data_IF_810885649897
#
_entry.id   IF_810885649897
#
_cell.length_a   1.000
_cell.length_b   1.000
_cell.length_c   1.000
_cell.angle_alpha   90.00
_cell.angle_beta   90.00
_cell.angle_gamma   90.00
#
_symmetry.space_group_name_H-M   'P 1'
#
loop_
_entity.id
_entity.type
_entity.pdbx_description
1 polymer ?
#
# COMPACT_ATOMS: atom_id res chain seq x y z
N UNK A 1 10.78 33.69 9.96
CA UNK A 1 9.81 32.29 9.88
C UNK A 1 8.97 31.95 10.88
N UNK A 2 9.39 32.37 12.14
CA UNK A 2 8.94 31.99 12.60
C UNK A 2 7.92 33.31 13.90
N UNK A 3 6.22 33.89 12.94
CA UNK A 3 6.64 35.16 13.30
C UNK A 3 4.87 34.70 14.14
N UNK A 4 4.90 35.18 15.66
CA UNK A 4 3.47 34.48 15.90
C UNK A 4 1.74 35.24 15.16
N UNK A 5 2.33 36.26 14.52
CA UNK A 5 0.86 36.63 13.66
C UNK A 5 1.24 36.22 12.53
N UNK A 6 -0.32 35.53 12.34
CA UNK A 6 -0.27 34.32 11.00
C UNK A 6 -0.42 34.87 9.95
N UNK A 7 -1.08 36.33 9.69
CA UNK A 7 -0.98 37.53 9.08
C UNK A 7 0.43 38.10 8.24
N UNK A 8 1.66 38.21 9.28
CA UNK A 8 3.05 38.41 9.27
C UNK A 8 3.65 37.03 8.65
N UNK A 9 3.61 35.86 8.93
CA UNK A 9 4.21 34.89 8.75
C UNK A 9 4.52 34.86 7.27
N UNK A 10 5.93 34.45 6.89
CA UNK A 10 6.36 34.38 5.67
C UNK A 10 5.80 33.47 4.86
N UNK A 11 5.22 33.29 3.42
CA UNK A 11 4.78 32.77 2.67
C UNK A 11 5.12 31.18 2.41
N UNK A 12 5.13 30.60 2.05
CA UNK A 12 5.30 29.39 1.50
C UNK A 12 6.16 29.52 -0.19
N UNK A 13 5.67 30.57 -0.77
CA UNK A 13 6.42 31.38 -1.87
C UNK A 13 7.69 31.65 -1.50
N UNK A 14 7.56 32.60 -0.26
CA UNK A 14 8.60 33.31 -0.17
C UNK A 14 9.69 32.39 0.32
N UNK A 15 9.57 31.49 1.38
CA UNK A 15 10.03 30.72 1.72
C UNK A 15 10.85 29.96 0.64
N UNK A 16 10.26 29.60 -0.37
CA UNK A 16 10.86 29.00 -1.83
C UNK A 16 11.78 29.87 -2.49
N UNK A 17 12.07 30.87 -2.55
CA UNK A 17 12.41 32.43 -2.82
C UNK A 17 13.23 32.89 -2.11
N UNK A 18 13.58 32.28 -0.82
CA UNK A 18 14.92 32.96 0.70
C UNK A 18 16.14 32.39 -0.12
N UNK A 19 17.28 32.86 -0.19
CA UNK A 19 18.43 32.73 -0.69
C UNK A 19 19.10 31.22 0.66
N UNK A 20 18.22 31.18 2.10
CA UNK A 20 19.03 30.27 2.91
C UNK A 20 18.52 28.73 2.31
N UNK A 21 16.94 28.98 1.80
CA UNK A 21 16.21 27.54 1.31
C UNK A 21 16.81 27.26 0.25
N UNK A 22 17.25 28.23 -0.69
CA UNK A 22 18.03 27.97 -1.76
C UNK A 22 18.83 27.17 -1.92
N UNK A 23 19.92 27.67 -0.84
CA UNK A 23 21.26 26.76 -0.87
C UNK A 23 21.04 25.83 -0.45
N UNK A 24 21.49 24.59 -1.75
CA UNK A 24 21.45 23.49 -1.31
C UNK A 24 20.07 22.62 -1.87
N UNK A 25 18.72 23.13 -2.16
CA UNK A 25 17.19 22.71 -2.09
C UNK A 25 17.93 22.14 -3.42
N UNK A 26 17.30 20.93 -3.78
CA UNK A 26 16.62 20.07 -4.79
C UNK A 26 15.58 19.71 -4.98
N UNK A 27 14.61 19.74 -6.01
CA UNK A 27 13.34 19.64 -6.23
C UNK A 27 12.88 18.30 -5.92
N UNK A 28 12.81 17.73 -4.88
CA UNK A 28 12.70 16.26 -4.93
C UNK A 28 11.48 15.79 -6.10
N UNK A 29 11.47 15.59 -7.01
CA UNK A 29 10.11 15.34 -7.70
C UNK A 29 9.92 13.76 -7.43
N UNK A 30 8.92 13.51 -6.57
CA UNK A 30 8.75 12.60 -6.06
C UNK A 30 7.76 11.86 -7.04
N UNK A 31 8.40 10.90 -7.58
CA UNK A 31 7.86 10.19 -8.63
C UNK A 31 6.49 9.61 -7.77
N UNK A 32 5.14 10.21 -8.68
CA UNK A 32 3.92 9.48 -7.94
C UNK A 32 3.77 8.06 -7.72
N UNK A 33 4.63 7.17 -8.36
CA UNK A 33 4.74 5.67 -8.37
C UNK A 33 6.06 5.43 -7.63
N UNK A 34 6.78 5.89 -6.35
CA UNK A 34 7.38 5.10 -5.79
C UNK A 34 6.22 4.71 -4.07
N UNK A 35 4.73 5.11 -4.04
CA UNK A 35 4.20 5.03 -3.22
C UNK A 35 3.19 2.99 -3.32
N UNK A 36 3.97 2.72 -4.87
CA UNK A 36 3.70 1.39 -5.95
C UNK A 36 4.75 0.85 -6.07
N UNK A 37 5.65 1.18 -5.21
CA UNK A 37 7.25 0.32 -5.28
C UNK A 37 7.38 -0.25 -3.70
N UNK A 38 7.80 -1.86 -4.41
CA UNK A 38 7.92 -3.00 -2.87
C UNK A 38 9.34 -1.80 -1.90
N UNK A 39 8.46 -2.24 -0.67
CA UNK A 39 9.43 -1.76 0.18
C UNK A 39 10.79 -2.37 0.42
N UNK A 40 12.07 -2.17 -0.18
CA UNK A 40 13.33 -2.85 0.21
C UNK A 40 13.44 -2.19 1.44
N UNK A 41 13.10 -3.18 2.86
CA UNK A 41 13.46 -2.62 3.96
C UNK A 41 14.87 -2.76 4.09
N UNK A 42 16.02 -1.59 4.00
CA UNK A 42 17.13 -1.63 3.88
C UNK A 42 18.09 -1.95 5.30
N UNK A 43 17.69 -3.65 5.86
CA UNK A 43 18.69 -3.91 6.43
C UNK A 43 18.31 -5.80 6.20
N UNK A 44 19.16 -5.75 6.51
CA UNK A 44 19.29 -7.64 6.62
C UNK A 44 18.19 -8.29 7.89
N UNK A 45 17.16 -8.30 7.40
CA UNK A 45 16.07 -8.84 8.16
C UNK A 45 16.16 -10.11 7.03
N UNK A 46 15.87 -11.37 7.86
CA UNK A 46 15.49 -12.69 7.20
C UNK A 46 14.18 -12.31 6.48
N UNK A 47 14.43 -12.12 4.93
CA UNK A 47 13.36 -12.12 4.24
C UNK A 47 11.98 -13.39 4.34
N UNK A 48 12.45 -14.45 5.11
CA UNK A 48 11.74 -15.20 5.88
C UNK A 48 10.93 -15.02 7.08
N UNK A 49 11.26 -13.99 7.96
CA UNK A 49 10.26 -13.82 9.22
C UNK A 49 9.27 -13.51 8.96
N UNK A 50 8.35 -14.49 10.62
CA UNK A 50 6.62 -13.93 10.40
C UNK A 50 6.49 -12.52 11.04
N UNK A 51 5.82 -11.65 10.36
CA UNK A 51 5.34 -10.62 11.13
C UNK A 51 4.95 -10.37 12.73
N UNK A 52 5.58 -9.57 13.15
CA UNK A 52 5.92 -9.04 14.54
C UNK A 52 4.25 -8.75 14.91
N UNK A 53 4.10 -8.58 16.38
CA UNK A 53 3.04 -7.38 16.72
C UNK A 53 3.57 -5.73 16.31
N UNK A 54 4.50 -5.40 16.36
CA UNK A 54 4.77 -4.17 16.23
C UNK A 54 4.62 -3.45 14.18
N UNK A 55 4.90 -4.77 13.64
CA UNK A 55 4.64 -4.75 12.27
C UNK A 55 3.04 -4.46 11.93
N UNK A 56 2.25 -5.43 12.60
CA UNK A 56 0.55 -5.03 12.80
C UNK A 56 0.24 -3.96 12.82
N UNK A 57 0.64 -3.75 14.01
CA UNK A 57 0.34 -1.77 14.87
C UNK A 57 0.75 -0.88 13.77
N UNK A 58 1.60 -1.16 13.07
CA UNK A 58 2.48 -0.71 11.68
C UNK A 58 1.17 0.02 11.05
N UNK A 59 0.15 -0.76 10.20
CA UNK A 59 -0.52 -1.11 9.68
C UNK A 59 -2.05 -0.40 10.02
N UNK A 60 -2.24 0.17 11.04
CA UNK A 60 -3.03 0.81 11.58
C UNK A 60 -3.09 2.31 11.03
N UNK A 61 -4.27 2.47 10.31
CA UNK A 61 -4.27 4.12 10.08
C UNK A 61 -4.52 5.03 10.89
N UNK A 62 -4.74 5.01 11.89
CA UNK A 62 -4.22 5.80 13.01
C UNK A 62 -2.87 6.37 13.33
N UNK A 63 -1.56 5.70 12.92
CA UNK A 63 -0.47 5.51 12.34
C UNK A 63 0.04 6.48 11.22
N UNK A 64 -1.06 6.09 10.35
CA UNK A 64 -0.65 6.60 8.90
C UNK A 64 -0.73 8.34 8.84
N UNK A 65 -0.08 9.02 8.13
CA UNK A 65 -0.12 10.12 8.20
C UNK A 65 -0.12 11.34 6.98
N UNK A 66 0.16 9.70 5.97
CA UNK A 66 0.46 10.40 4.63
C UNK A 66 -0.99 10.89 4.00
N UNK A 67 -2.02 10.59 4.44
CA UNK A 67 -2.94 11.29 4.44
C UNK A 67 -3.51 13.16 4.48
N UNK A 68 -2.42 13.13 5.24
CA UNK A 68 -2.36 15.06 5.86
C UNK A 68 -1.54 15.66 4.66
N UNK A 69 -0.94 15.04 3.63
CA UNK A 69 0.00 15.69 2.50
C UNK A 69 -0.55 15.11 1.35
N UNK A 70 -1.66 14.16 1.51
CA UNK A 70 -2.39 13.87 -0.11
C UNK A 70 -3.29 14.82 -0.90
N UNK A 71 -1.75 15.76 -1.50
CA UNK A 71 -2.07 16.89 -2.38
C UNK A 71 -2.77 16.67 -3.68
N UNK A 72 -2.95 15.12 -4.44
CA UNK A 72 -3.62 15.11 -5.76
C UNK A 72 -5.15 14.78 -5.77
N UNK A 73 -6.10 14.79 -4.70
CA UNK A 73 -7.15 14.28 -5.14
C UNK A 73 -7.35 12.77 -5.14
N UNK A 74 -7.02 12.10 -5.64
CA UNK A 74 -6.60 10.85 -5.79
C UNK A 74 -6.16 10.17 -4.52
N UNK A 75 -7.06 9.36 -3.94
CA UNK A 75 -6.71 8.80 -2.45
C UNK A 75 -6.25 7.71 -2.91
N UNK A 76 -4.90 6.93 -2.42
CA UNK A 76 -4.65 5.68 -2.45
C UNK A 76 -5.45 5.02 -1.35
N UNK A 77 -5.71 3.75 -1.66
CA UNK A 77 -6.79 2.76 -0.72
C UNK A 77 -6.02 1.38 -0.38
N UNK A 78 -5.91 1.27 1.11
CA UNK A 78 -5.42 0.05 1.77
C UNK A 78 -6.66 -0.57 1.89
N UNK A 79 -6.70 -2.16 1.79
CA UNK A 79 -7.41 -2.75 2.32
C UNK A 79 -6.46 -3.66 2.56
N UNK A 80 -6.56 -4.82 4.08
CA UNK A 80 -6.27 -6.07 4.47
C UNK A 80 -6.96 -7.00 4.76
N UNK A 81 -6.79 -8.18 4.58
CA UNK A 81 -7.49 -9.52 5.20
C UNK A 81 -6.55 -10.67 5.49
N UNK A 82 -6.74 -11.22 6.05
CA UNK A 82 -6.00 -12.81 6.69
C UNK A 82 -6.28 -14.08 5.70
N UNK A 83 -5.36 -14.76 5.30
CA UNK A 83 -5.64 -16.01 4.20
C UNK A 83 -5.12 -17.31 5.38
N UNK A 84 -6.03 -18.63 5.14
CA UNK A 84 -4.80 -19.63 5.39
C UNK A 84 -4.21 -20.09 4.05
N UNK A 85 -4.91 -19.57 2.80
CA UNK A 85 -4.27 -20.18 1.45
C UNK A 85 -2.57 -19.61 1.48
N UNK A 86 -2.02 -20.76 0.78
CA UNK A 86 -0.30 -20.22 -0.03
C UNK A 86 -0.49 -18.74 -0.56
N UNK A 87 0.93 -18.17 -0.56
CA UNK A 87 1.42 -17.30 -1.33
C UNK A 87 0.81 -17.17 -2.63
N UNK A 88 1.46 -18.42 -3.52
CA UNK A 88 1.24 -18.77 -4.33
C UNK A 88 -0.17 -18.98 -5.30
N UNK A 89 -1.00 -19.66 -4.31
CA UNK A 89 -2.40 -19.68 -4.92
C UNK A 89 -3.16 -18.41 -4.73
N UNK A 90 -3.07 -17.43 -3.46
CA UNK A 90 -3.13 -16.02 -3.71
C UNK A 90 -3.15 -15.23 -5.27
N UNK A 91 -1.44 -15.56 -5.31
CA UNK A 91 -1.26 -14.75 -6.51
C UNK A 91 -1.53 -15.01 -8.17
N UNK A 92 -1.97 -16.51 -8.28
CA UNK A 92 -2.58 -17.00 -9.16
C UNK A 92 -3.72 -16.83 -9.22
N UNK A 93 -4.84 -16.42 -8.50
CA UNK A 93 -6.25 -16.19 -8.26
C UNK A 93 -6.10 -14.49 -8.51
N UNK A 94 -5.16 -13.44 -8.33
CA UNK A 94 -4.91 -12.38 -8.88
C UNK A 94 -4.82 -11.98 -10.09
N UNK A 95 -3.73 -13.10 -10.38
CA UNK A 95 -3.21 -13.27 -12.20
C UNK A 95 -4.41 -13.32 -12.94
N UNK A 96 -5.18 -14.56 -12.75
CA UNK A 96 -6.20 -14.69 -13.30
C UNK A 96 -6.99 -13.73 -13.49
N UNK A 97 -7.38 -12.90 -12.95
CA UNK A 97 -8.12 -11.88 -12.84
C UNK A 97 -7.35 -10.80 -13.46
N UNK A 98 -6.16 -10.09 -13.49
CA UNK A 98 -5.08 -9.31 -14.30
C UNK A 98 -5.73 -9.80 -15.86
N UNK A 99 -5.28 -10.84 -16.00
CA UNK A 99 -5.13 -11.06 -17.93
C UNK A 99 -6.74 -11.09 -18.06
N UNK A 100 -7.71 -11.56 -17.55
CA UNK A 100 -8.80 -11.10 -18.14
C UNK A 100 -8.91 -10.34 -18.51
N UNK A 101 -8.58 -8.81 -17.93
CA UNK A 101 -8.93 -7.22 -17.80
C UNK A 101 -7.50 -7.16 -18.55
N UNK A 102 -6.74 -7.72 -19.25
CA UNK A 102 -6.22 -6.96 -19.86
C UNK A 102 -4.53 -6.42 -19.12
N UNK A 103 -4.63 -6.52 -17.81
CA UNK A 103 -3.13 -5.73 -16.78
C UNK A 103 -2.38 -5.73 -17.35
N UNK A 104 -1.07 -4.95 -16.87
CA UNK A 104 -0.17 -5.30 -16.97
C UNK A 104 0.51 -6.14 -15.34
N UNK A 105 1.54 -7.25 -15.61
CA UNK A 105 1.93 -7.99 -14.19
C UNK A 105 3.14 -7.89 -14.31
N UNK A 106 3.23 -7.34 -12.94
CA UNK A 106 5.40 -7.35 -12.38
C UNK A 106 5.31 -8.19 -11.00
N UNK A 107 5.89 -9.23 -10.72
CA UNK A 107 6.03 -9.53 -9.44
C UNK A 107 7.53 -9.91 -9.14
N UNK A 108 7.35 -9.71 -7.51
CA UNK A 108 8.65 -10.57 -6.72
C UNK A 108 8.22 -11.23 -6.00
N UNK A 109 9.40 -11.80 -4.86
CA UNK A 109 9.14 -12.35 -3.55
C UNK A 109 8.59 -11.77 -2.48
N UNK A 110 7.88 -10.24 -2.88
CA UNK A 110 6.93 -10.02 -1.58
C UNK A 110 5.53 -9.68 -2.38
N UNK A 111 5.21 -9.97 -3.70
CA UNK A 111 3.98 -10.15 -3.71
C UNK A 111 3.91 -9.50 -5.58
N UNK A 112 2.76 -8.92 -6.00
CA UNK A 112 2.30 -8.78 -7.18
C UNK A 112 1.64 -7.39 -6.97
N UNK A 113 1.98 -6.73 -8.37
CA UNK A 113 2.16 -5.63 -8.90
C UNK A 113 1.46 -5.74 -10.36
N UNK A 114 -0.09 -4.76 -10.26
CA UNK A 114 -0.89 -4.40 -11.42
C UNK A 114 -1.22 -3.04 -12.04
N UNK A 115 -0.93 -3.37 -13.46
CA UNK A 115 -1.10 -1.73 -13.74
C UNK A 115 -1.82 -1.81 -15.26
N UNK A 116 -2.98 -0.94 -15.21
CA UNK A 116 -3.68 -1.12 -15.94
C UNK A 116 -4.83 0.77 -16.09
N UNK A 117 -6.17 0.46 -16.32
CA UNK A 117 -7.14 1.54 -15.63
C UNK A 117 -7.13 1.76 -13.94
N UNK A 118 -6.29 1.03 -13.55
CA UNK A 118 -5.78 1.74 -12.11
C UNK A 118 -4.28 0.86 -11.97
N UNK A 119 -3.81 1.28 -10.50
CA UNK A 119 -2.38 0.56 -10.20
C UNK A 119 -2.69 -0.08 -8.92
N UNK A 120 -2.49 -1.84 -8.63
CA UNK A 120 -3.09 -2.49 -7.61
C UNK A 120 -1.69 -2.80 -7.10
N UNK A 121 -1.11 -2.87 -5.91
CA UNK A 121 -0.10 -3.78 -5.38
C UNK A 121 -0.64 -4.70 -4.46
N UNK A 122 -0.51 -5.87 -4.72
CA UNK A 122 -0.59 -7.14 -3.20
C UNK A 122 0.74 -7.22 -2.72
N UNK A 123 0.95 -7.53 -1.28
CA UNK A 123 1.87 -7.43 -0.64
C UNK A 123 1.45 -8.94 0.02
N UNK A 124 2.10 -9.93 0.63
CA UNK A 124 1.46 -11.06 1.42
C UNK A 124 3.29 -11.43 1.95
N UNK A 125 2.39 -11.22 3.35
CA UNK A 125 3.33 -11.60 4.41
C UNK A 125 2.84 -12.43 5.76
N UNK A 126 4.22 -13.04 5.66
CA UNK A 126 3.50 -14.46 7.15
C UNK A 126 3.29 -13.84 8.51
N UNK A 127 2.54 -14.43 8.95
CA UNK A 127 1.79 -14.22 9.73
C UNK A 127 2.40 -15.27 10.82
N UNK A 128 2.04 -16.56 10.48
CA UNK A 128 2.01 -17.83 11.47
C UNK A 128 2.48 -19.16 9.89
N UNK A 129 2.75 -20.30 10.47
CA UNK A 129 3.31 -21.10 9.67
C UNK A 129 1.81 -21.06 8.79
N UNK A 130 0.78 -21.30 8.95
CA UNK A 130 -0.88 -21.55 8.09
C UNK A 130 -1.23 -20.19 7.73
N UNK A 131 -0.71 -18.98 8.39
CA UNK A 131 -1.37 -17.55 8.00
C UNK A 131 -0.85 -16.62 7.51
N UNK A 132 -1.00 -16.07 6.62
CA UNK A 132 -0.48 -14.83 5.88
C UNK A 132 -1.74 -13.72 6.21
N UNK A 133 -0.39 -12.72 6.41
CA UNK A 133 -1.44 -11.51 5.75
C UNK A 133 -1.14 -10.54 4.70
N UNK A 134 -2.65 -10.50 4.03
CA UNK A 134 -2.30 -10.02 2.21
C UNK A 134 -3.11 -8.13 2.76
N UNK A 135 -1.85 -7.51 1.90
CA UNK A 135 -1.95 -6.06 2.18
C UNK A 135 -1.95 -5.43 0.79
N UNK A 136 -3.50 -5.00 0.03
CA UNK A 136 -3.67 -4.33 -1.02
C UNK A 136 -4.30 -3.16 -1.61
N UNK A 137 -2.74 -2.10 -1.25
CA UNK A 137 -3.37 -0.79 -1.69
C UNK A 137 -3.34 -0.70 -3.24
N UNK A 138 -4.15 0.31 -3.69
CA UNK A 138 -4.76 0.93 -5.12
C UNK A 138 -5.18 2.05 -5.65
N UNK A 139 -4.76 2.63 -6.00
CA UNK A 139 -4.76 3.66 -6.53
C UNK A 139 -5.38 3.85 -8.07
N UNK A 140 -6.72 4.56 -7.91
CA UNK A 140 -7.18 4.37 -9.73
C UNK A 140 -8.56 5.99 -9.83
N UNK A 141 -9.03 6.11 -10.99
CA UNK A 141 -10.46 6.65 -11.41
C UNK A 141 -10.68 6.03 -12.81
N UNK A 142 -12.32 5.26 -11.74
CA UNK A 142 -12.82 4.58 -13.15
C UNK A 142 -14.01 3.57 -12.56
N UNK A 143 -14.20 2.97 -13.64
CA UNK A 143 -15.02 1.56 -12.99
C UNK A 143 -14.36 0.78 -11.99
N UNK A 144 -15.04 0.53 -11.18
CA UNK A 144 -14.66 0.08 -9.77
C UNK A 144 -14.67 -1.67 -9.96
N UNK A 145 -13.42 -2.31 -11.12
CA UNK A 145 -12.98 -3.59 -11.59
C UNK A 145 -12.15 -4.43 -10.14
N UNK A 146 -11.67 -3.14 -9.27
CA UNK A 146 -11.74 -3.95 -7.69
C UNK A 146 -12.91 -4.36 -7.10
N UNK A 147 -13.86 -3.72 -6.75
CA UNK A 147 -14.77 -4.60 -6.17
C UNK A 147 -16.16 -5.19 -7.53
N UNK A 148 -16.16 -5.30 -8.87
CA UNK A 148 -16.65 -6.02 -9.43
C UNK A 148 -16.06 -7.85 -10.05
N UNK A 149 -14.31 -7.63 -9.73
CA UNK A 149 -13.52 -8.67 -10.22
C UNK A 149 -13.01 -9.39 -9.20
N UNK A 150 -11.72 -8.38 -8.82
CA UNK A 150 -10.43 -8.69 -7.51
C UNK A 150 -11.64 -9.06 -6.61
N UNK A 151 -12.15 -7.96 -5.59
CA UNK A 151 -12.48 -8.37 -4.55
C UNK A 151 -13.60 -9.52 -4.25
N UNK A 152 -14.36 -10.21 -5.01
CA UNK A 152 -15.45 -11.20 -4.98
C UNK A 152 -14.14 -12.69 -4.86
N UNK A 153 -13.46 -12.65 -6.03
CA UNK A 153 -11.93 -13.41 -5.99
C UNK A 153 -11.63 -14.08 -4.51
N UNK A 154 -11.21 -12.67 -3.43
CA UNK A 154 -10.06 -12.70 -2.94
C UNK A 154 -10.89 -12.53 -1.34
N UNK A 155 -12.39 -12.23 -1.33
CA UNK A 155 -13.09 -12.30 -0.24
C UNK A 155 -12.84 -13.73 0.09
N UNK A 156 -13.07 -14.79 -0.86
CA UNK A 156 -13.10 -16.27 -0.90
C UNK A 156 -11.92 -16.79 0.12
N UNK A 157 -10.60 -15.72 -0.11
CA UNK A 157 -9.64 -16.30 0.59
C UNK A 157 -9.72 -15.99 2.14
N UNK A 158 -10.24 -15.02 2.48
CA UNK A 158 -10.61 -14.85 3.66
C UNK A 158 -10.75 -15.53 4.82
N UNK A 159 -9.70 -15.60 5.80
CA UNK A 159 -9.51 -16.49 6.92
C UNK A 159 -11.03 -16.31 7.95
N UNK A 160 -11.63 -17.90 7.57
CA UNK A 160 -13.02 -17.54 8.74
C UNK A 160 -12.54 -19.02 9.16
N UNK A 161 -12.11 -18.20 10.60
CA UNK A 161 -12.45 -18.76 11.82
C UNK A 161 -13.04 -19.65 12.27
N UNK A 162 -12.92 -21.56 11.95
CA UNK A 162 -14.29 -22.37 12.16
C UNK A 162 -14.95 -21.94 13.59
N UNK A 163 -16.09 -21.69 13.46
CA UNK A 163 -17.30 -21.87 14.56
C UNK A 163 -17.11 -23.45 15.25
N UNK A 164 -16.00 -23.30 16.11
CA UNK A 164 -16.20 -24.51 16.58
C UNK A 164 -16.95 -24.44 18.38
N UNK A 165 -18.72 -23.76 17.87
CA UNK A 165 -19.52 -24.62 19.02
C UNK A 165 -19.72 -25.60 18.39
N UNK A 166 -19.57 -27.13 18.59
CA UNK A 166 -19.68 -28.00 18.67
C UNK A 166 -19.90 -28.57 20.48
N UNK A 167 -21.01 -28.28 20.78
CA UNK A 167 -21.92 -28.79 22.54
C UNK A 167 -21.94 -29.43 22.33
#
# INVERSE_FOLDING_TARGET
MLDPNPHKRITVNEILNDPWFRKGYREIEYPVDNEFDFKNSGGDMDESSFLNAFDIISYSSGFDLSNLFSNNGIRVTCEMFISAESPERIIEKIEEVAKDEGMRVTKNEKGIRLQGSFVMMVEINRLTEELVVVEVKRRGLGRDIWKEKFKPQLNALIYQSERQVRR
#
